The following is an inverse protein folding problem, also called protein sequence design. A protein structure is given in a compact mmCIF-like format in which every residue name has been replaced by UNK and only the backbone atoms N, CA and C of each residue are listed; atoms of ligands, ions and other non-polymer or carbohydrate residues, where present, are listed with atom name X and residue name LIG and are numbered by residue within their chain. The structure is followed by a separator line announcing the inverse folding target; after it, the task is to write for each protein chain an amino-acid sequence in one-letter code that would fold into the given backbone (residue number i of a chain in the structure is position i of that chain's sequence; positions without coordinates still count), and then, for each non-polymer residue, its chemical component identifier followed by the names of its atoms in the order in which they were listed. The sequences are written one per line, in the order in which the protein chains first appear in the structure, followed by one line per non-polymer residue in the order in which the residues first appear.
data_IF_532027386936
#
_entry.id   IF_532027386936
#
_cell.length_a   1.000
_cell.length_b   1.000
_cell.length_c   1.000
_cell.angle_alpha   90.00
_cell.angle_beta   90.00
_cell.angle_gamma   90.00
#
_symmetry.space_group_name_H-M   'P 1'
#
loop_
_entity.id
_entity.type
_entity.pdbx_description
1 polymer ?
#
# COMPACT_ATOMS: atom_id res chain seq x y z
N UNK A 1 21.91 -7.23 15.38
CA UNK A 1 20.83 -7.27 16.86
C UNK A 1 20.10 -8.81 17.08
N UNK A 2 19.20 -9.34 16.54
CA UNK A 2 18.63 -11.00 17.17
C UNK A 2 18.93 -12.00 16.01
N UNK A 3 20.19 -11.75 15.67
CA UNK A 3 20.89 -12.63 14.40
C UNK A 3 19.54 -13.51 13.66
N UNK A 4 18.38 -12.86 13.43
CA UNK A 4 17.01 -13.29 12.59
C UNK A 4 17.10 -12.96 11.33
N UNK A 5 17.24 -13.74 10.21
CA UNK A 5 17.21 -12.88 9.26
C UNK A 5 15.86 -13.45 9.05
N UNK A 6 15.19 -12.31 8.22
CA UNK A 6 13.23 -11.85 8.36
C UNK A 6 13.46 -12.42 6.14
N UNK A 7 13.23 -13.11 5.54
CA UNK A 7 12.11 -13.14 4.83
C UNK A 7 11.94 -11.87 4.38
N UNK A 8 12.40 -11.39 2.96
CA UNK A 8 11.59 -10.30 2.25
C UNK A 8 10.20 -10.19 1.84
N UNK A 9 9.38 -9.22 2.58
CA UNK A 9 7.92 -9.15 2.26
C UNK A 9 7.55 -8.54 1.26
N UNK A 10 8.28 -7.53 1.18
CA UNK A 10 7.70 -5.88 0.34
C UNK A 10 8.98 -5.71 -0.13
N UNK A 11 9.19 -5.79 -1.72
CA UNK A 11 9.90 -5.13 -2.59
C UNK A 11 9.93 -4.25 -3.34
N UNK A 12 9.12 -2.61 -2.57
CA UNK A 12 9.24 -1.39 -3.58
C UNK A 12 7.41 -1.77 -4.24
N UNK A 13 6.29 -2.39 -4.07
CA UNK A 13 5.55 -2.65 -4.78
C UNK A 13 5.12 -1.31 -5.70
N UNK A 14 4.75 0.09 -4.73
CA UNK A 14 4.54 0.62 -5.24
C UNK A 14 5.34 1.05 -6.92
N UNK A 15 6.00 0.44 -6.82
CA UNK A 15 6.69 0.83 -8.04
C UNK A 15 6.53 0.13 -9.22
N UNK A 16 5.46 -1.14 -9.18
CA UNK A 16 5.06 -1.90 -9.74
C UNK A 16 4.18 -1.24 -11.33
N UNK A 17 4.48 -1.94 -12.46
CA UNK A 17 4.24 -1.30 -13.52
C UNK A 17 2.67 -2.61 -14.18
N UNK A 18 2.38 -3.61 -13.29
CA UNK A 18 1.16 -4.32 -13.56
C UNK A 18 0.79 -4.88 -12.24
N UNK A 19 -0.04 -5.37 -12.41
CA UNK A 19 -0.71 -6.12 -11.25
C UNK A 19 -0.28 -7.23 -10.81
N UNK A 20 0.47 -7.77 -11.60
CA UNK A 20 1.02 -8.84 -11.45
C UNK A 20 2.60 -9.01 -11.27
N UNK A 21 3.06 -7.33 -11.36
CA UNK A 21 4.37 -6.95 -10.80
C UNK A 21 4.27 -6.65 -9.15
N UNK A 22 3.12 -6.05 -8.96
CA UNK A 22 2.62 -5.44 -7.84
C UNK A 22 2.60 -6.96 -6.71
N UNK A 23 2.15 -7.90 -7.25
CA UNK A 23 1.66 -8.99 -6.18
C UNK A 23 2.78 -9.70 -6.05
N UNK A 24 4.05 -10.04 -7.20
CA UNK A 24 5.59 -10.41 -7.31
C UNK A 24 6.12 -9.49 -5.74
N UNK A 25 5.83 -8.09 -5.88
CA UNK A 25 6.41 -7.21 -4.46
C UNK A 25 5.98 -7.08 -3.25
N UNK A 26 4.47 -7.51 -3.02
CA UNK A 26 3.68 -7.04 -2.04
C UNK A 26 3.92 -8.30 -1.54
N UNK A 27 3.35 -8.25 -0.67
CA UNK A 27 3.49 -9.61 0.99
C UNK A 27 3.54 -11.06 -0.01
N UNK A 28 4.80 -11.01 -0.24
CA UNK A 28 5.78 -11.95 -0.88
C UNK A 28 5.79 -13.03 -0.23
N UNK A 29 5.41 -13.25 1.07
CA UNK A 29 5.61 -14.72 2.28
C UNK A 29 4.19 -15.30 1.98
N UNK A 30 2.80 -14.49 2.08
CA UNK A 30 1.96 -14.81 1.90
C UNK A 30 1.24 -15.44 0.61
N UNK A 31 2.60 -14.72 -0.64
CA UNK A 31 1.80 -15.22 -2.29
C UNK A 31 2.89 -16.25 -2.57
N UNK A 32 4.14 -16.50 -1.96
CA UNK A 32 4.76 -17.95 -1.85
C UNK A 32 4.02 -19.08 -1.41
N UNK A 33 3.04 -18.48 0.14
CA UNK A 33 2.53 -19.52 0.45
C UNK A 33 1.06 -19.98 -0.27
N UNK A 34 0.48 -19.37 -1.04
CA UNK A 34 -0.18 -19.59 -1.63
C UNK A 34 -0.15 -20.42 -3.09
N UNK A 35 1.19 -19.87 -3.27
CA UNK A 35 1.65 -20.20 -4.48
C UNK A 35 1.91 -22.02 -4.29
N UNK A 36 2.47 -21.89 -3.26
CA UNK A 36 3.23 -23.38 -2.78
C UNK A 36 1.52 -24.37 -2.49
N UNK A 37 0.72 -23.70 -1.81
CA UNK A 37 0.19 -24.45 -1.05
C UNK A 37 -1.55 -25.01 -2.19
N UNK A 38 -1.31 -23.89 -2.55
CA UNK A 38 -3.11 -23.99 -3.16
C UNK A 38 -2.67 -23.97 -5.07
N UNK A 39 -1.91 -22.56 -5.36
CA UNK A 39 -1.58 -23.06 -6.71
C UNK A 39 -1.01 -24.56 -7.28
N UNK A 40 -0.07 -24.67 -7.26
CA UNK A 40 0.80 -25.79 -7.43
C UNK A 40 0.29 -27.01 -7.07
N UNK A 41 -0.80 -27.25 -5.93
CA UNK A 41 -1.50 -28.27 -6.14
C UNK A 41 -2.52 -28.88 -6.90
N UNK A 42 -3.08 -27.49 -7.18
CA UNK A 42 -4.59 -26.98 -8.52
C UNK A 42 -3.56 -27.80 -10.10
N UNK A 43 -2.36 -27.56 -10.05
CA UNK A 43 -2.20 -28.08 -11.31
C UNK A 43 -1.17 -27.20 -12.13
N UNK A 44 -0.95 -25.88 -11.14
CA UNK A 44 0.00 -24.88 -11.36
C UNK A 44 -0.35 -23.82 -13.03
N UNK A 45 0.33 -23.61 -13.47
CA UNK A 45 0.55 -23.43 -15.15
C UNK A 45 0.68 -24.70 -16.21
N UNK A 46 0.91 -26.23 -15.60
CA UNK A 46 1.14 -27.08 -16.48
C UNK A 46 0.13 -27.52 -17.10
N UNK A 47 -0.76 -27.67 -16.74
CA UNK A 47 -2.19 -27.92 -17.66
C UNK A 47 -3.42 -27.14 -18.44
N UNK A 48 -2.00 -26.24 -18.76
CA UNK A 48 -2.64 -25.34 -19.88
C UNK A 48 -3.17 -23.63 -19.49
N UNK A 49 -4.08 -22.67 -20.27
CA UNK A 49 -3.61 -21.28 -20.35
C UNK A 49 -5.46 -21.48 -19.19
N UNK A 50 -6.25 -21.87 -19.44
CA UNK A 50 -7.56 -21.91 -19.03
C UNK A 50 -7.45 -22.42 -17.42
N UNK A 51 -6.86 -23.63 -16.88
CA UNK A 51 -6.67 -23.99 -15.80
C UNK A 51 -5.53 -22.84 -14.94
N UNK A 52 -4.33 -22.36 -15.51
CA UNK A 52 -3.92 -21.26 -15.16
C UNK A 52 -4.74 -20.07 -14.61
N UNK A 53 -5.83 -19.63 -15.39
CA UNK A 53 -6.50 -18.83 -15.03
C UNK A 53 -7.50 -19.04 -13.67
N UNK A 54 -7.92 -20.29 -13.87
CA UNK A 54 -8.86 -20.88 -12.85
C UNK A 54 -8.48 -20.91 -11.71
N UNK A 55 -7.09 -21.19 -11.62
CA UNK A 55 -6.16 -21.66 -10.55
C UNK A 55 -5.89 -19.70 -10.09
N UNK A 56 -5.49 -19.15 -10.37
CA UNK A 56 -5.26 -17.98 -10.27
C UNK A 56 -6.33 -17.32 -9.98
N UNK A 57 -7.91 -17.18 -10.40
CA UNK A 57 -8.92 -17.19 -9.55
C UNK A 57 -9.24 -17.63 -8.57
N UNK A 58 -8.62 -18.99 -8.20
CA UNK A 58 -8.65 -19.68 -6.52
C UNK A 58 -7.95 -19.47 -6.16
N UNK A 59 -6.42 -19.07 -6.09
CA UNK A 59 -5.78 -18.58 -5.34
C UNK A 59 -6.34 -17.19 -4.58
N UNK A 60 -6.18 -16.16 -5.47
CA UNK A 60 -7.40 -14.64 -4.79
C UNK A 60 -8.38 -14.80 -4.21
N UNK A 61 -9.08 -15.63 -4.40
CA UNK A 61 -10.75 -15.60 -3.78
C UNK A 61 -10.42 -16.64 -2.32
N UNK A 62 -9.57 -17.40 -2.20
CA UNK A 62 -8.98 -17.78 -1.12
C UNK A 62 -8.22 -16.68 -0.14
N UNK A 63 -7.16 -15.87 -0.70
CA UNK A 63 -6.23 -15.04 -0.16
C UNK A 63 -7.44 -14.01 0.53
N UNK A 64 -8.83 -13.78 -0.42
CA UNK A 64 -10.05 -12.54 0.19
C UNK A 64 -10.51 -13.40 1.44
N UNK A 65 -10.96 -14.57 1.49
CA UNK A 65 -11.65 -15.37 2.15
C UNK A 65 -10.35 -15.52 3.49
N UNK A 66 -9.40 -15.25 3.08
CA UNK A 66 -8.56 -15.53 4.29
C UNK A 66 -8.57 -14.30 4.81
N UNK A 67 -8.88 -12.97 4.79
CA UNK A 67 -8.34 -11.80 5.11
C UNK A 67 -9.85 -11.21 5.90
N UNK A 68 -10.68 -12.57 6.00
CA UNK A 68 -12.37 -12.26 6.84
C UNK A 68 -13.71 -12.92 5.46
N UNK A 69 -14.91 -12.98 6.28
CA UNK A 69 -16.14 -13.40 6.00
C UNK A 69 -16.37 -12.07 5.23
N UNK A 70 -16.22 -11.08 4.91
CA UNK A 70 -16.81 -9.72 4.30
C UNK A 70 -16.57 -10.14 2.74
N UNK A 71 -17.99 -9.56 2.38
CA UNK A 71 -18.05 -9.35 0.80
C UNK A 71 -16.92 -8.60 0.21
N UNK A 72 -16.87 -7.53 0.82
CA UNK A 72 -15.88 -6.52 0.30
C UNK A 72 -14.19 -7.56 0.22
N UNK A 73 -13.96 -8.75 1.10
CA UNK A 73 -12.61 -9.20 1.03
C UNK A 73 -13.18 -10.02 -0.50
N UNK A 74 -14.03 -11.02 -0.39
CA UNK A 74 -14.25 -11.51 -1.90
C UNK A 74 -14.42 -11.38 -2.66
N UNK A 75 -14.85 -9.81 -3.00
CA UNK A 75 -15.04 -8.61 -4.10
C UNK A 75 -13.69 -8.48 -4.50
N UNK A 76 -12.66 -8.44 -3.35
CA UNK A 76 -11.46 -7.64 -3.87
C UNK A 76 -10.29 -9.01 -4.45
N UNK A 77 -10.77 -9.85 -3.48
CA UNK A 77 -9.98 -11.04 -4.24
C UNK A 77 -10.31 -11.16 -5.85
N UNK A 78 -11.65 -11.31 -6.44
CA UNK A 78 -12.13 -11.47 -7.17
C UNK A 78 -11.43 -10.51 -8.39
N UNK A 79 -11.65 -9.01 -7.85
CA UNK A 79 -11.07 -8.23 -9.16
C UNK A 79 -9.63 -8.60 -9.03
N UNK A 80 -9.00 -8.54 -7.60
CA UNK A 80 -7.19 -8.67 -8.20
C UNK A 80 -6.93 -9.82 -8.75
N UNK A 81 -8.13 -11.28 -8.70
CA UNK A 81 -7.74 -12.24 -9.51
C UNK A 81 -7.74 -11.78 -11.40
N UNK A 82 -9.11 -11.12 -10.98
CA UNK A 82 -9.35 -11.01 -13.11
C UNK A 82 -8.39 -10.29 -13.36
N UNK A 83 -7.94 -8.94 -12.56
CA UNK A 83 -7.09 -8.33 -13.19
C UNK A 83 -5.36 -8.86 -13.32
N UNK A 84 -5.22 -9.79 -12.82
CA UNK A 84 -3.70 -10.35 -12.96
C UNK A 84 -4.18 -11.09 -13.76
N UNK A 85 -5.29 -11.92 -14.38
CA UNK A 85 -5.60 -12.25 -16.01
C UNK A 85 -5.28 -11.75 -17.01
N UNK A 86 -5.92 -10.75 -16.74
CA UNK A 86 -5.79 -9.50 -17.79
C UNK A 86 -4.82 -8.97 -18.70
N UNK A 87 -3.90 -8.78 -17.12
CA UNK A 87 -2.35 -8.49 -16.93
C UNK A 87 -1.81 -9.36 -18.21
N UNK A 88 -1.93 -11.05 -17.61
CA UNK A 88 -1.78 -11.86 -18.45
C UNK A 88 -1.86 -11.78 -20.14
N UNK A 89 -3.13 -11.73 -20.17
CA UNK A 89 -3.69 -11.97 -21.96
C UNK A 89 -2.82 -10.70 -22.53
N UNK A 90 -3.29 -9.32 -21.85
CA UNK A 90 -2.75 -8.33 -22.49
C UNK A 90 -1.19 -7.67 -22.18
N UNK A 91 -0.27 -8.65 -21.67
CA UNK A 91 0.93 -8.54 -21.44
C UNK A 91 1.63 -7.60 -22.84
N UNK A 92 1.93 -8.43 -23.89
CA UNK A 92 2.20 -7.86 -25.60
C UNK A 92 1.68 -6.05 -25.41
N UNK A 93 0.16 -6.26 -25.14
CA UNK A 93 -0.27 -4.49 -25.79
C UNK A 93 -0.01 -3.89 -24.11
N UNK A 94 0.14 -3.93 -23.33
CA UNK A 94 0.63 -3.26 -21.63
C UNK A 94 2.36 -2.87 -22.50
N UNK A 95 2.85 -3.70 -22.54
CA UNK A 95 4.84 -3.51 -22.63
C UNK A 95 4.64 -2.45 -23.89
N UNK A 96 4.05 -2.25 -24.75
CA UNK A 96 4.00 -1.02 -25.86
C UNK A 96 3.67 0.51 -25.10
N UNK A 97 2.60 0.59 -24.32
CA UNK A 97 2.63 1.75 -23.66
C UNK A 97 3.59 2.09 -22.78
N UNK A 98 4.01 3.43 -22.75
CA UNK A 98 4.70 4.01 -21.76
C UNK A 98 4.90 3.56 -20.34
N UNK A 99 6.06 3.50 -19.52
CA UNK A 99 5.88 3.16 -17.99
C UNK A 99 5.16 3.84 -17.37
N UNK A 100 5.47 5.01 -17.40
CA UNK A 100 4.24 6.51 -16.88
C UNK A 100 3.25 6.26 -16.31
N UNK A 101 2.72 5.33 -17.54
CA UNK A 101 0.67 5.14 -18.22
C UNK A 101 0.87 3.82 -17.24
N UNK A 102 1.97 2.76 -17.38
CA UNK A 102 1.66 1.23 -16.89
C UNK A 102 1.38 1.71 -15.74
N UNK A 103 2.55 2.71 -14.67
CA UNK A 103 2.49 3.02 -13.56
C UNK A 103 1.65 3.74 -12.68
N UNK A 104 1.20 4.78 -13.67
CA UNK A 104 -0.23 5.23 -13.07
C UNK A 104 -1.79 4.18 -12.82
N UNK A 105 -1.95 4.00 -14.20
CA UNK A 105 -2.48 2.46 -13.84
C UNK A 105 -2.63 1.58 -13.00
N UNK A 106 -1.53 1.06 -12.63
CA UNK A 106 -1.41 0.41 -11.58
C UNK A 106 -1.41 0.51 -10.21
N UNK A 107 -0.85 1.54 -10.46
CA UNK A 107 -1.23 2.57 -9.02
C UNK A 107 -2.49 3.02 -8.68
N UNK A 108 -2.92 3.26 -9.53
CA UNK A 108 -4.80 3.73 -9.39
C UNK A 108 -5.19 2.96 -9.18
N UNK A 109 -5.40 1.56 -9.66
CA UNK A 109 -6.09 0.26 -9.52
C UNK A 109 -5.95 -0.39 -8.26
N UNK A 110 -4.95 -0.11 -7.58
CA UNK A 110 -4.25 -0.56 -6.42
C UNK A 110 -4.49 -0.12 -5.31
N UNK A 111 -4.88 1.55 -5.07
CA UNK A 111 -5.35 2.44 -4.53
C UNK A 111 -6.94 2.08 -4.61
N UNK A 112 -7.78 1.99 -5.46
CA UNK A 112 -8.88 1.44 -5.49
C UNK A 112 -9.65 0.55 -5.02
N UNK A 113 -8.58 -0.57 -4.69
CA UNK A 113 -8.81 -1.74 -4.49
C UNK A 113 -9.05 -2.06 -2.90
N UNK A 114 -7.47 -1.21 -2.52
CA UNK A 114 -7.52 -1.02 -1.46
C UNK A 114 -8.79 -0.12 -0.45
N UNK A 115 -9.19 0.70 -1.44
CA UNK A 115 -10.40 1.26 -0.48
C UNK A 115 -11.44 0.54 -0.79
N UNK A 116 -11.78 -0.38 -1.64
CA UNK A 116 -12.52 -1.55 -1.60
C UNK A 116 -12.02 -2.73 -0.67
N UNK A 117 -11.24 -2.60 0.24
CA UNK A 117 -11.02 -3.84 1.10
C UNK A 117 -10.94 -2.95 2.39
N UNK A 118 -10.65 -1.58 2.70
CA UNK A 118 -10.93 -1.04 3.76
C UNK A 118 -12.66 -0.49 4.06
N UNK A 119 -13.74 -0.76 3.23
CA UNK A 119 -14.74 -0.80 3.46
C UNK A 119 -15.18 -1.07 3.82
N UNK A 120 -16.54 -1.36 4.86
CA UNK A 120 -17.42 -1.82 5.77
C UNK A 120 -18.16 -2.58 4.52
N UNK A 121 -18.60 -2.05 2.96
CA UNK A 121 -19.66 -2.85 2.38
C UNK A 121 -19.44 -2.16 1.00
N UNK A 122 -20.04 -3.37 0.11
CA UNK A 122 -19.87 -2.58 -1.25
C UNK A 122 -20.15 -1.61 -1.66
N UNK A 123 -21.96 -1.07 -0.64
CA UNK A 123 -22.33 0.28 -1.05
C UNK A 123 -21.39 1.26 -0.41
N UNK A 124 -20.87 1.15 0.67
CA UNK A 124 -19.98 2.47 1.31
C UNK A 124 -18.70 2.65 -0.15
N UNK A 125 -18.03 1.61 -0.44
CA UNK A 125 -17.06 1.83 -1.17
C UNK A 125 -17.73 2.20 -2.47
N UNK A 126 -19.08 2.21 -3.15
CA UNK A 126 -19.49 3.19 -4.30
C UNK A 126 -19.92 4.63 -4.16
N UNK A 127 -20.23 4.36 -3.05
CA UNK A 127 -20.64 5.91 -2.18
C UNK A 127 -19.50 6.88 -2.21
N UNK A 128 -18.45 5.71 -1.34
CA UNK A 128 -16.67 7.18 -1.30
C UNK A 128 -16.43 7.22 -2.95
N UNK A 129 -16.63 6.09 -3.80
CA UNK A 129 -15.54 6.06 -4.78
C UNK A 129 -16.26 7.39 -5.92
N UNK A 130 -17.57 7.40 -6.11
CA UNK A 130 -18.65 8.36 -6.25
C UNK A 130 -18.46 9.73 -5.78
N UNK A 131 -18.21 9.72 -4.86
CA UNK A 131 -18.14 11.06 -3.88
C UNK A 131 -16.54 11.69 -4.62
N UNK A 132 -15.60 10.58 -4.81
CA UNK A 132 -14.43 10.68 -5.27
C UNK A 132 -13.86 11.38 -6.55
N UNK A 133 -15.17 10.68 -7.29
CA UNK A 133 -15.07 11.49 -9.38
C UNK A 133 -16.19 12.69 -9.13
N UNK A 134 -17.47 12.81 -8.20
CA UNK A 134 -18.01 13.92 -8.31
C UNK A 134 -17.12 15.38 -7.87
N UNK A 135 -15.89 15.36 -7.31
CA UNK A 135 -15.17 16.09 -6.90
C UNK A 135 -16.20 17.28 -5.80
N UNK A 136 -17.33 17.18 -5.38
CA UNK A 136 -18.07 17.65 -5.20
C UNK A 136 -17.69 18.51 -3.71
N UNK A 137 -16.83 17.50 -2.90
CA UNK A 137 -16.47 18.44 -1.73
C UNK A 137 -15.18 18.22 -1.70
N UNK A 138 -14.42 19.20 -1.55
CA UNK A 138 -13.11 19.52 -2.10
C UNK A 138 -12.64 20.02 -0.53
N UNK A 139 -13.04 19.94 0.40
CA UNK A 139 -13.07 20.38 1.70
C UNK A 139 -11.89 19.09 2.23
N UNK A 140 -10.90 19.66 2.63
CA UNK A 140 -9.88 18.43 3.95
C UNK A 140 -11.20 18.41 4.94
N UNK A 141 -11.39 17.17 5.34
CA UNK A 141 -11.73 17.49 6.46
C UNK A 141 -11.08 17.68 7.66
N UNK A 142 -12.23 18.92 8.54
CA UNK A 142 -10.99 18.92 9.93
C UNK A 142 -10.58 17.71 10.74
N UNK A 143 -10.78 16.45 10.97
CA UNK A 143 -10.54 15.50 11.66
C UNK A 143 -9.47 14.74 10.83
N UNK A 144 -8.95 14.54 9.44
CA UNK A 144 -8.12 14.35 8.80
C UNK A 144 -7.04 15.41 9.24
N UNK A 145 -7.43 16.99 8.86
CA UNK A 145 -6.10 17.83 9.72
C UNK A 145 -5.72 17.76 11.56
N UNK A 146 -6.92 17.41 11.74
CA UNK A 146 -6.50 17.18 13.25
C UNK A 146 -5.66 15.67 13.72
N UNK A 147 -5.19 15.07 12.80
CA UNK A 147 -4.45 13.80 13.55
C UNK A 147 -3.01 14.51 12.92
N UNK A 148 -2.74 15.35 12.21
CA UNK A 148 -1.61 15.99 12.10
C UNK A 148 -1.31 16.43 13.22
N UNK A 149 -1.62 16.73 14.39
CA UNK A 149 -1.40 17.43 15.11
C UNK A 149 -0.25 17.10 15.87
N UNK A 150 1.24 17.31 15.87
CA UNK A 150 2.00 17.55 16.20
C UNK A 150 2.92 18.15 17.04
N UNK A 151 2.98 17.85 18.07
CA UNK A 151 3.55 18.20 19.31
C UNK A 151 4.55 19.70 18.98
N UNK A 152 5.90 18.70 18.54
CA UNK A 152 7.11 19.18 17.65
C UNK A 152 6.43 20.23 16.54
N UNK A 153 5.42 20.32 15.91
CA UNK A 153 4.92 21.67 15.09
C UNK A 153 4.86 22.50 15.67
N UNK A 154 4.16 22.64 16.95
CA UNK A 154 3.96 23.55 17.68
C UNK A 154 5.33 24.48 18.41
N UNK A 155 6.12 23.50 18.82
CA UNK A 155 7.84 24.25 18.84
C UNK A 155 8.48 24.77 17.83
N UNK A 156 8.36 24.23 16.91
CA UNK A 156 8.55 24.91 15.50
C UNK A 156 8.03 25.81 15.01
N UNK A 157 6.78 26.13 15.27
CA UNK A 157 6.07 27.57 15.09
C UNK A 157 6.44 28.12 16.00
N UNK A 158 6.67 28.48 17.46
CA UNK A 158 7.25 29.44 18.45
C UNK A 158 8.35 29.64 17.88
N UNK A 159 9.41 28.72 17.71
CA UNK A 159 10.60 28.60 17.26
C UNK A 159 11.12 29.71 16.20
N UNK A 160 10.16 29.11 14.89
CA UNK A 160 9.89 30.54 13.75
C UNK A 160 9.10 31.24 14.25
N UNK A 161 8.35 31.70 14.70
CA UNK A 161 7.17 32.98 15.11
C UNK A 161 6.27 32.92 13.49
N UNK A 162 5.91 31.61 13.02
CA UNK A 162 5.31 31.03 12.01
C UNK A 162 3.67 31.27 12.74
N UNK A 163 3.13 32.87 12.34
CA UNK A 163 2.43 33.73 12.70
C UNK A 163 1.12 33.02 11.35
N UNK A 164 0.16 31.83 11.61
CA UNK A 164 -0.86 31.53 10.71
C UNK A 164 -1.76 31.18 11.09
N UNK A 165 -3.08 30.68 10.51
CA UNK A 165 -4.09 29.60 11.30
C UNK A 165 -3.88 28.54 11.30
N UNK A 166 -4.19 28.29 12.67
CA UNK A 166 -4.00 27.04 12.78
C UNK A 166 -4.30 25.80 11.84
N UNK A 167 -4.82 25.87 11.21
CA UNK A 167 -5.43 24.75 10.45
C UNK A 167 -4.86 25.06 8.96
N UNK A 168 -4.40 26.25 8.65
CA UNK A 168 -3.64 26.08 7.48
C UNK A 168 -2.31 25.50 7.66
N UNK A 169 -1.72 26.23 8.82
CA UNK A 169 -0.35 25.17 9.48
C UNK A 169 -0.46 23.66 9.18
N UNK A 170 -1.47 22.92 9.85
CA UNK A 170 -1.87 21.92 10.18
C UNK A 170 -2.02 21.27 8.45
N UNK A 171 -2.46 21.90 7.46
CA UNK A 171 -2.82 21.35 6.03
C UNK A 171 -1.46 21.12 5.45
N UNK A 172 -0.61 22.16 5.87
CA UNK A 172 0.98 22.07 5.52
C UNK A 172 1.74 20.67 6.02
N UNK A 173 1.59 20.45 6.82
CA UNK A 173 2.12 19.39 7.46
C UNK A 173 1.47 17.80 6.56
N UNK A 174 -0.16 18.13 6.64
CA UNK A 174 -0.42 16.96 5.96
C UNK A 174 -0.13 16.91 4.44
N UNK A 175 0.12 17.81 3.71
CA UNK A 175 0.85 17.57 2.67
C UNK A 175 2.66 17.45 2.60
N UNK A 176 2.81 17.84 3.40
CA UNK A 176 4.40 17.55 3.50
C UNK A 176 4.74 16.30 3.86
N UNK A 177 4.04 15.57 5.16
CA UNK A 177 4.22 14.00 4.76
C UNK A 177 3.80 12.92 4.07
N UNK A 178 2.52 13.56 3.44
CA UNK A 178 2.20 12.53 2.41
C UNK A 178 2.80 12.92 1.22
N UNK A 179 3.95 13.93 0.95
CA UNK A 179 4.98 13.94 -0.27
C UNK A 179 5.86 13.12 0.33
N UNK A 180 6.80 13.32 1.24
CA UNK A 180 7.60 12.75 2.00
C UNK A 180 7.39 11.42 1.93
N UNK A 181 6.20 10.79 2.09
CA UNK A 181 5.78 8.93 2.34
C UNK A 181 5.53 8.68 0.61
N UNK A 182 5.47 9.65 -0.14
CA UNK A 182 5.43 9.21 -1.46
C UNK A 182 6.90 9.31 -1.95
N UNK A 183 7.42 10.11 -1.72
CA UNK A 183 9.10 10.13 -2.15
C UNK A 183 9.81 9.11 -1.45
N UNK A 184 9.44 8.56 -0.65
CA UNK A 184 10.01 7.49 -0.04
C UNK A 184 9.64 5.75 -0.41
N UNK A 185 8.23 5.99 -0.70
CA UNK A 185 7.74 4.95 -1.39
C UNK A 185 8.66 4.57 -2.41
N UNK A 186 8.92 5.96 -3.73
CA UNK A 186 8.90 5.91 -5.27
C UNK A 186 10.41 5.86 -5.41
N UNK A 187 11.13 6.47 -4.44
CA UNK A 187 12.56 7.19 -5.25
C UNK A 187 13.40 6.00 -4.42
N UNK A 188 14.20 5.72 -3.35
CA UNK A 188 14.78 4.88 -2.81
C UNK A 188 15.00 3.64 -3.09
N UNK A 189 15.95 3.00 -2.89
CA UNK A 189 16.02 1.64 -3.16
C UNK A 189 15.66 1.00 -1.71
N UNK A 190 14.98 -0.41 -1.72
CA UNK A 190 14.26 -0.98 -0.61
C UNK A 190 15.68 -1.00 0.32
N UNK A 191 14.98 -1.05 1.50
CA UNK A 191 15.87 -1.21 2.67
C UNK A 191 16.18 -2.37 2.87
N UNK A 192 15.75 -3.36 2.47
CA UNK A 192 16.45 -4.70 2.38
C UNK A 192 17.69 -4.95 1.53
N UNK A 193 18.01 -4.06 0.38
CA UNK A 193 18.69 -4.06 -0.56
C UNK A 193 19.46 -3.45 0.24
N UNK A 194 19.40 -2.27 0.78
CA UNK A 194 20.32 -1.34 1.36
C UNK A 194 21.27 -1.66 2.54
N UNK A 195 20.43 -2.55 3.02
CA UNK A 195 20.89 -3.06 4.95
C UNK A 195 22.50 -3.15 5.28
N UNK A 196 22.97 -4.07 4.21
CA UNK A 196 24.38 -3.89 4.13
C UNK A 196 25.20 -2.71 3.61
N UNK A 197 24.70 -2.10 3.45
CA UNK A 197 25.51 -0.49 3.07
C UNK A 197 25.66 0.26 4.26
N UNK A 198 26.89 -0.18 4.44
CA UNK A 198 26.94 0.61 6.06
C UNK A 198 27.80 1.95 5.89
N UNK A 199 26.68 2.79 5.95
CA UNK A 199 27.36 4.30 5.89
C UNK A 199 26.87 4.95 7.18
N UNK A 200 27.67 6.19 7.83
CA UNK A 200 27.17 6.59 8.40
C UNK A 200 26.47 7.90 8.68
N UNK A 201 26.25 7.61 7.87
CA UNK A 201 24.75 8.82 6.86
C UNK A 201 23.33 7.72 7.89
N UNK A 202 23.29 6.40 6.84
CA UNK A 202 22.14 5.66 6.88
C UNK A 202 22.28 5.20 8.90
N UNK A 203 23.30 5.31 9.39
CA UNK A 203 23.37 5.07 10.91
C UNK A 203 22.49 6.34 11.78
N UNK A 204 23.09 7.46 10.97
CA UNK A 204 22.32 8.48 11.67
C UNK A 204 21.37 8.91 11.85
N UNK A 205 20.33 8.44 10.39
CA UNK A 205 18.86 8.52 9.97
C UNK A 205 18.41 7.50 10.71
N UNK A 206 18.51 6.28 10.83
CA UNK A 206 18.16 5.24 11.71
C UNK A 206 18.17 5.58 13.04
N UNK A 207 19.34 6.19 13.63
CA UNK A 207 18.82 6.99 15.06
C UNK A 207 17.88 7.93 15.36
N UNK A 208 18.06 8.88 14.40
CA UNK A 208 16.93 9.64 14.22
C UNK A 208 15.78 9.54 14.24
N UNK A 209 15.51 8.10 13.36
CA UNK A 209 13.94 7.73 12.82
C UNK A 209 13.71 6.99 14.18
N UNK A 210 14.76 6.40 14.97
CA UNK A 210 14.23 5.31 15.84
C UNK A 210 13.92 6.21 17.33
N UNK A 211 14.76 7.45 17.16
CA UNK A 211 14.58 8.21 18.83
C UNK A 211 13.28 8.83 18.25
N UNK A 212 12.71 9.37 17.04
CA UNK A 212 11.46 10.44 16.78
C UNK A 212 10.41 9.51 16.85
N UNK A 213 10.55 8.21 16.35
CA UNK A 213 9.23 7.25 16.37
C UNK A 213 9.32 6.64 18.35
N UNK A 214 10.44 6.67 19.10
CA UNK A 214 10.25 6.43 20.45
C UNK A 214 9.44 7.51 21.35
N UNK A 215 9.87 8.87 20.78
CA UNK A 215 8.77 10.03 21.29
C UNK A 215 7.76 9.97 20.58
N UNK A 216 7.19 9.78 19.84
CA UNK A 216 6.28 9.57 19.05
C UNK A 216 5.29 8.81 19.99
N UNK A 217 5.55 7.55 20.52
CA UNK A 217 5.05 6.49 21.46
C UNK A 217 3.64 6.75 22.33
N UNK A 218 3.31 7.90 22.58
CA UNK A 218 2.89 8.45 23.59
C UNK A 218 1.04 8.67 23.55
N UNK A 219 0.83 7.75 22.24
CA UNK A 219 -0.61 7.84 22.06
C UNK A 219 -0.88 6.37 22.07
N UNK A 220 -1.84 5.93 22.40
CA UNK A 220 -2.89 4.61 22.15
C UNK A 220 -2.57 4.23 20.78
N UNK A 221 -1.93 3.32 20.39
CA UNK A 221 -1.73 2.61 18.99
C UNK A 221 -3.03 2.20 18.70
N UNK A 222 -4.18 2.05 17.87
CA UNK A 222 -5.19 1.60 17.60
C UNK A 222 -4.13 0.58 16.31
N UNK A 223 -4.14 -0.60 16.72
CA UNK A 223 -3.35 -1.89 16.07
C UNK A 223 -4.58 -2.55 14.91
N UNK A 224 -3.60 -1.91 13.48
CA UNK A 224 -4.82 -1.73 12.43
C UNK A 224 -5.31 -3.03 12.43
N UNK A 225 -4.83 -4.43 12.46
CA UNK A 225 -5.51 -5.55 12.45
C UNK A 225 -6.43 -5.77 13.74
N UNK A 226 -6.67 -4.97 14.78
CA UNK A 226 -7.73 -5.18 15.50
C UNK A 226 -9.59 -5.32 15.32
N UNK A 227 -9.48 -4.48 14.20
CA UNK A 227 -10.78 -4.64 13.44
C UNK A 227 -10.50 -5.63 11.36
N UNK A 228 -9.96 -6.32 12.01
CA UNK A 228 -10.17 -7.51 10.81
C UNK A 228 -11.30 -8.94 11.77
#
# INVERSE_FOLDING_TARGET
MFNIDLPINFDSPYKALSIRDFWKRWHMTLTGFLTKNVYIPLGGSKKGTARTYVNTMIVFLVSGIWHGANWTFILWGILHGLLSIWDRVFEKMQKKLPETVRWITTFSTVNILWLLFRSESAAQFLFILKTMVSMRNTSISRGLINCFVLPESTFLQNLFHLSGPANSIRGFWLLLFTAAAFLLCLVPENNYRTREKNSLLTLFGAIVCFLWAFLCISSESVFVYYNF
#
